data_IF_924249002141
#
_entry.id   IF_924249002141
#
_cell.length_a   1.000
_cell.length_b   1.000
_cell.length_c   1.000
_cell.angle_alpha   90.00
_cell.angle_beta   90.00
_cell.angle_gamma   90.00
#
_symmetry.space_group_name_H-M   'P 1'
#
loop_
_entity.id
_entity.type
_entity.pdbx_description
1 polymer ?
#
# COMPACT_ATOMS: atom_id res chain seq x y z
N UNK A 1 8.37 18.10 5.03
CA UNK A 1 7.66 18.14 3.34
C UNK A 1 6.72 18.75 3.08
N UNK A 2 6.56 19.36 1.82
CA UNK A 2 5.45 20.03 1.94
C UNK A 2 4.04 19.39 1.20
N UNK A 3 3.03 20.36 1.36
CA UNK A 3 1.79 19.40 1.30
C UNK A 3 1.65 18.96 -0.36
N UNK A 4 1.92 19.27 -1.30
CA UNK A 4 1.76 18.77 -2.74
C UNK A 4 2.52 17.42 -2.93
N UNK A 5 3.94 17.38 -2.14
CA UNK A 5 4.87 16.43 -2.18
C UNK A 5 4.24 15.64 -1.41
N UNK A 6 3.41 15.80 -0.18
CA UNK A 6 2.76 14.43 0.88
C UNK A 6 1.57 14.02 -0.15
N UNK A 7 0.95 14.76 -0.76
CA UNK A 7 -0.53 14.19 -1.21
C UNK A 7 0.10 13.82 -2.86
N UNK A 8 1.35 13.91 -3.34
CA UNK A 8 1.55 12.76 -4.09
C UNK A 8 1.90 11.65 -3.88
N UNK A 9 2.84 11.85 -2.99
CA UNK A 9 3.34 10.11 -2.34
C UNK A 9 1.98 9.79 -1.72
N UNK A 10 1.78 10.24 -1.15
CA UNK A 10 -0.04 9.36 -0.16
C UNK A 10 -0.76 8.94 -1.89
N UNK A 11 -0.64 9.51 -2.54
CA UNK A 11 -1.78 8.78 -3.87
C UNK A 11 -1.09 7.70 -4.19
N UNK A 12 0.38 7.95 -4.63
CA UNK A 12 1.10 7.02 -5.26
C UNK A 12 0.81 5.18 -4.00
N UNK A 13 0.97 5.71 -2.91
CA UNK A 13 1.21 4.72 -1.99
C UNK A 13 -0.17 3.74 -1.72
N UNK A 14 -1.38 4.75 -1.62
CA UNK A 14 -2.85 4.18 -1.62
C UNK A 14 -2.97 3.22 -3.03
N UNK A 15 -2.52 4.04 -4.30
CA UNK A 15 -3.03 3.21 -5.85
C UNK A 15 -2.00 1.65 -6.07
N UNK A 16 -0.64 1.55 -4.69
CA UNK A 16 -0.04 0.70 -4.48
C UNK A 16 -0.47 -0.07 -4.19
N UNK A 17 -1.48 -0.25 -2.65
CA UNK A 17 -1.92 -0.85 -2.11
C UNK A 17 -3.35 -1.34 -2.50
N UNK A 18 -4.14 -0.94 -3.49
CA UNK A 18 -4.98 -0.45 -4.28
C UNK A 18 -4.81 -2.18 -5.35
N UNK A 19 -4.09 -2.14 -5.93
CA UNK A 19 -3.22 -2.81 -6.66
C UNK A 19 -3.10 -4.00 -6.26
N UNK A 20 -2.30 -4.08 -5.27
CA UNK A 20 -1.76 -5.31 -4.66
C UNK A 20 -3.07 -5.89 -4.20
N UNK A 21 -4.15 -5.02 -3.62
CA UNK A 21 -5.71 -5.68 -2.68
C UNK A 21 -6.20 -6.69 -3.98
N UNK A 22 -6.41 -5.88 -5.47
CA UNK A 22 -6.75 -6.13 -7.07
C UNK A 22 -6.18 -7.40 -7.59
N UNK A 23 -4.76 -7.38 -6.88
CA UNK A 23 -4.19 -8.65 -7.74
C UNK A 23 -4.17 -9.64 -6.63
N UNK A 24 -4.25 -9.39 -5.63
CA UNK A 24 -4.32 -10.48 -4.62
C UNK A 24 -5.73 -11.41 -4.48
N UNK A 25 -6.69 -10.76 -4.68
CA UNK A 25 -8.35 -10.91 -4.81
C UNK A 25 -7.91 -11.84 -6.09
N UNK A 26 -7.74 -11.47 -7.34
CA UNK A 26 -7.55 -12.41 -8.72
C UNK A 26 -6.94 -13.46 -8.03
N UNK A 27 -5.77 -13.47 -7.30
CA UNK A 27 -5.34 -14.47 -7.38
C UNK A 27 -6.17 -15.56 -6.54
N UNK A 28 -6.71 -15.40 -5.58
CA UNK A 28 -7.61 -15.68 -4.83
C UNK A 28 -9.01 -16.63 -5.50
N UNK A 29 -9.38 -16.14 -6.23
CA UNK A 29 -10.93 -16.18 -6.90
C UNK A 29 -10.93 -16.44 -8.06
N UNK A 30 -9.67 -16.45 -9.09
CA UNK A 30 -9.51 -16.75 -10.04
C UNK A 30 -9.50 -18.02 -10.65
N UNK A 31 -10.57 -18.79 -11.44
CA UNK A 31 -10.64 -19.96 -11.42
C UNK A 31 -9.80 -20.58 -12.94
N UNK A 32 -9.49 -19.46 -13.50
CA UNK A 32 -8.86 -19.29 -14.81
C UNK A 32 -7.38 -20.51 -14.39
N UNK A 33 -7.36 -21.20 -15.37
CA UNK A 33 -5.52 -22.16 -15.45
C UNK A 33 -4.73 -21.42 -15.49
N UNK A 34 -4.38 -21.86 -14.53
CA UNK A 34 -3.06 -21.52 -13.73
C UNK A 34 -1.93 -22.21 -14.19
N UNK A 35 -1.08 -21.68 -14.62
CA UNK A 35 0.28 -22.62 -15.08
C UNK A 35 0.96 -23.24 -14.21
N UNK A 36 1.28 -24.40 -14.80
CA UNK A 36 2.01 -24.91 -13.71
C UNK A 36 2.89 -25.11 -12.47
N UNK A 37 3.30 -23.82 -12.88
CA UNK A 37 4.98 -23.41 -12.16
C UNK A 37 4.13 -21.93 -11.80
N UNK A 38 2.94 -21.58 -12.06
CA UNK A 38 2.84 -20.39 -10.84
C UNK A 38 3.15 -20.91 -9.29
N UNK A 39 3.71 -19.91 -8.85
CA UNK A 39 3.71 -20.60 -7.32
C UNK A 39 2.62 -18.90 -6.47
N UNK A 40 1.59 -19.34 -6.51
CA UNK A 40 0.49 -18.72 -5.95
C UNK A 40 0.67 -17.81 -4.61
N UNK A 41 1.07 -18.96 -3.44
CA UNK A 41 1.33 -18.48 -2.47
C UNK A 41 2.71 -17.27 -2.45
N UNK A 42 3.56 -17.89 -3.00
CA UNK A 42 4.34 -16.80 -3.71
C UNK A 42 4.65 -15.41 -3.87
N UNK A 43 3.26 -15.30 -4.93
CA UNK A 43 2.92 -14.03 -5.44
C UNK A 43 1.86 -13.65 -4.31
N UNK A 44 1.11 -14.04 -3.82
CA UNK A 44 0.41 -13.30 -2.53
C UNK A 44 1.71 -12.54 -1.86
N UNK A 45 2.67 -13.41 -1.66
CA UNK A 45 3.31 -13.09 -0.40
C UNK A 45 4.48 -11.53 -0.79
N UNK A 46 4.71 -11.82 -2.27
CA UNK A 46 5.11 -10.44 -2.41
C UNK A 46 4.35 -9.92 -2.67
N UNK A 47 3.35 -9.66 -3.39
CA UNK A 47 2.02 -8.29 -3.21
C UNK A 47 1.79 -7.86 -1.75
N UNK A 48 1.83 -8.82 -0.62
CA UNK A 48 1.77 -8.55 0.43
C UNK A 48 2.77 -7.63 1.19
N UNK A 49 3.54 -7.85 0.74
CA UNK A 49 5.72 -7.37 1.68
C UNK A 49 5.36 -5.99 0.58
N UNK A 50 4.65 -5.57 -0.78
CA UNK A 50 4.74 -4.61 -1.29
C UNK A 50 3.64 -3.81 -0.73
N UNK A 51 2.56 -4.03 0.08
CA UNK A 51 1.44 -3.84 -0.22
C UNK A 51 2.16 -2.93 1.62
N UNK A 52 2.87 -3.77 2.54
CA UNK A 52 3.32 -3.61 3.89
C UNK A 52 3.98 -1.95 4.02
N UNK A 53 4.90 -2.43 2.58
CA UNK A 53 5.91 -1.34 2.78
C UNK A 53 5.05 0.00 1.96
N UNK A 54 4.41 -0.24 1.60
CA UNK A 54 3.44 1.41 0.76
C UNK A 54 2.57 1.80 2.44
N UNK A 55 1.97 0.77 2.74
CA UNK A 55 1.18 0.98 4.60
C UNK A 55 1.75 1.31 5.44
N UNK A 56 3.38 1.08 5.38
CA UNK A 56 4.46 1.30 6.20
C UNK A 56 5.28 3.13 5.90
N UNK A 57 5.35 3.34 4.92
CA UNK A 57 5.65 4.62 4.21
C UNK A 57 4.39 5.73 4.59
N UNK A 58 3.29 5.45 4.15
CA UNK A 58 1.96 5.83 4.86
C UNK A 58 2.26 6.66 5.81
N UNK A 59 1.96 5.29 6.85
CA UNK A 59 2.18 5.77 8.45
C UNK A 59 3.89 6.43 9.26
N UNK A 60 4.54 6.28 8.52
CA UNK A 60 5.88 7.12 8.61
C UNK A 60 5.57 8.69 8.04
N UNK A 61 4.63 8.93 6.70
CA UNK A 61 4.48 10.16 6.51
C UNK A 61 3.35 11.15 7.25
N UNK A 62 2.57 9.97 7.90
CA UNK A 62 1.64 10.81 8.88
C UNK A 62 2.11 11.00 9.99
N UNK A 63 3.29 10.31 10.54
CA UNK A 63 3.91 10.42 12.12
C UNK A 63 4.71 11.47 12.15
N UNK A 64 5.69 11.88 10.96
CA UNK A 64 6.37 12.94 10.99
C UNK A 64 6.43 13.98 10.03
N UNK A 65 5.23 13.89 9.02
CA UNK A 65 5.33 15.17 8.12
C UNK A 65 3.71 15.90 7.94
N UNK A 66 2.65 15.09 8.71
CA UNK A 66 1.97 16.05 8.75
C UNK A 66 1.28 16.86 9.78
N UNK A 67 1.32 18.08 9.21
CA UNK A 67 1.00 19.18 10.38
C UNK A 67 -0.71 18.94 10.82
N UNK A 68 -0.95 18.44 12.16
CA UNK A 68 -1.78 17.66 12.19
C UNK A 68 -2.27 19.03 13.60
N UNK A 69 -3.73 19.56 12.96
CA UNK A 69 -3.93 20.59 13.65
C UNK A 69 -4.49 20.34 15.03
N UNK A 70 -4.80 18.82 15.32
CA UNK A 70 -4.53 18.52 16.98
C UNK A 70 -3.52 18.61 17.53
N UNK A 71 -2.66 17.98 16.98
CA UNK A 71 -1.01 17.62 17.60
C UNK A 71 -0.62 19.32 17.87
N UNK A 72 -1.25 20.55 17.01
CA UNK A 72 -1.05 21.92 17.72
C UNK A 72 -1.38 22.45 18.59
N UNK A 73 -2.95 21.96 18.46
CA UNK A 73 -4.17 22.31 19.80
C UNK A 73 -3.32 21.00 21.10
N UNK A 74 -3.01 19.97 21.12
CA UNK A 74 -2.90 19.36 21.64
C UNK A 74 -1.83 19.47 22.91
N UNK A 75 -0.96 20.19 21.98
CA UNK A 75 0.79 20.63 22.29
C UNK A 75 0.77 22.09 23.13
#
# INVERSE_FOLDING_TARGET
MNEMLFRTLLKRYEATIEDCLYKIQSLSENNIVIPEHVDITGEADKLLQIMAEAEDKVAVMRKYYVKNKADKNVL
#
